data_IF_979826425677
#
_entry.id   IF_979826425677
#
_cell.length_a   1.000
_cell.length_b   1.000
_cell.length_c   1.000
_cell.angle_alpha   90.00
_cell.angle_beta   90.00
_cell.angle_gamma   90.00
#
_symmetry.space_group_name_H-M   'P 1'
#
loop_
_entity.id
_entity.type
_entity.pdbx_description
1 polymer ?
#
# COMPACT_ATOMS: atom_id res chain seq x y z
N UNK A 1 17.71 2.60 36.19
CA UNK A 1 16.66 1.29 35.45
C UNK A 1 15.74 2.41 34.22
N UNK A 2 16.60 2.65 32.94
CA UNK A 2 16.01 3.38 32.12
C UNK A 2 16.78 3.35 30.44
N UNK A 3 17.22 2.61 30.45
CA UNK A 3 18.28 2.19 29.31
C UNK A 3 17.32 0.77 28.31
N UNK A 4 17.18 0.01 29.40
CA UNK A 4 16.47 -0.73 28.28
C UNK A 4 15.09 -1.11 27.85
N UNK A 5 14.40 -0.26 28.42
CA UNK A 5 13.24 0.07 27.36
C UNK A 5 13.30 0.54 26.43
N UNK A 6 14.02 1.38 26.18
CA UNK A 6 14.79 2.12 24.92
C UNK A 6 14.91 1.41 23.65
N UNK A 7 15.71 0.07 24.19
CA UNK A 7 16.73 -0.13 23.47
C UNK A 7 15.60 -1.38 22.77
N UNK A 8 15.16 -2.21 23.55
CA UNK A 8 13.54 -3.26 23.04
C UNK A 8 12.74 -2.37 22.28
N UNK A 9 12.34 -0.87 22.13
CA UNK A 9 11.64 -0.14 21.42
C UNK A 9 12.58 -0.29 20.27
N UNK A 10 13.89 0.35 19.87
CA UNK A 10 14.71 0.31 18.88
C UNK A 10 14.52 -0.98 17.75
N UNK A 11 14.61 -2.48 18.99
CA UNK A 11 14.70 -3.75 18.58
C UNK A 11 13.05 -3.97 17.77
N UNK A 12 12.27 -3.86 18.50
CA UNK A 12 10.84 -3.77 18.14
C UNK A 12 10.12 -3.27 17.31
N UNK A 13 10.86 -2.17 17.20
CA UNK A 13 10.16 -1.08 15.91
C UNK A 13 9.32 -0.07 16.67
N UNK A 14 8.80 1.29 16.50
CA UNK A 14 7.85 1.93 17.02
C UNK A 14 6.54 1.30 16.60
N UNK A 15 5.83 2.33 16.83
CA UNK A 15 4.22 1.94 16.37
C UNK A 15 4.52 2.75 14.88
N UNK A 16 5.36 3.70 14.60
CA UNK A 16 5.01 4.21 13.34
C UNK A 16 5.87 3.37 12.29
N UNK A 17 6.88 2.39 12.78
CA UNK A 17 7.57 1.59 12.08
C UNK A 17 6.73 0.56 11.42
N UNK A 18 5.57 0.00 12.72
CA UNK A 18 5.00 -0.95 12.54
C UNK A 18 3.60 -0.86 11.74
N UNK A 19 3.26 0.26 11.49
CA UNK A 19 2.18 1.06 10.56
C UNK A 19 3.22 1.17 8.85
N UNK A 20 4.00 1.64 8.58
CA UNK A 20 4.91 1.54 7.97
C UNK A 20 4.99 0.62 7.05
N UNK A 21 5.12 -0.23 7.86
CA UNK A 21 5.41 -2.03 7.46
C UNK A 21 3.65 -2.51 7.04
N UNK A 22 3.21 -2.30 7.40
CA UNK A 22 1.68 -2.84 7.10
C UNK A 22 1.51 -1.93 6.08
N UNK A 23 1.78 -0.77 5.58
CA UNK A 23 1.14 -0.52 4.23
C UNK A 23 2.46 -0.57 3.40
N UNK A 24 3.60 -1.32 3.52
CA UNK A 24 4.65 -1.05 2.66
C UNK A 24 3.89 -2.27 1.70
N UNK A 25 2.94 -3.58 2.19
CA UNK A 25 2.16 -4.77 2.00
C UNK A 25 1.40 -4.01 0.82
N UNK A 26 0.41 -2.84 1.58
CA UNK A 26 -0.43 -2.21 0.29
C UNK A 26 -0.37 -1.92 -0.92
N UNK A 27 1.16 -1.24 -0.98
CA UNK A 27 2.44 -0.70 -1.73
C UNK A 27 2.53 -1.71 -2.68
N UNK A 28 3.25 -2.86 -2.57
CA UNK A 28 3.60 -3.90 -3.30
C UNK A 28 2.27 -4.16 -4.03
N UNK A 29 1.07 -4.68 -3.28
CA UNK A 29 -0.15 -4.85 -4.17
C UNK A 29 -0.49 -4.01 -5.06
N UNK A 30 -0.26 -2.39 -5.03
CA UNK A 30 -0.42 -1.39 -6.03
C UNK A 30 0.10 -1.79 -6.96
N UNK A 31 1.75 -1.96 -6.66
CA UNK A 31 2.49 -1.49 -7.57
C UNK A 31 2.51 -3.48 -8.78
N UNK A 32 2.02 -4.29 -8.33
CA UNK A 32 1.66 -5.29 -8.73
C UNK A 32 0.86 -4.67 -10.04
N UNK A 33 -0.41 -3.76 -10.09
CA UNK A 33 -0.80 -3.74 -10.64
C UNK A 33 -0.86 -2.60 -11.91
N UNK A 34 0.65 -2.02 -11.98
CA UNK A 34 1.48 -1.13 -12.48
C UNK A 34 1.27 -1.45 -14.31
N UNK A 35 1.67 -2.72 -14.12
CA UNK A 35 2.10 -3.55 -16.00
C UNK A 35 0.75 -3.27 -16.47
N UNK A 36 -0.05 -3.58 -15.68
CA UNK A 36 -1.39 -3.74 -16.14
C UNK A 36 -2.15 -2.68 -16.88
N UNK A 37 -2.08 -1.76 -15.89
CA UNK A 37 -2.44 -0.26 -16.04
C UNK A 37 -1.98 0.63 -17.35
N UNK A 38 -0.23 0.35 -17.24
CA UNK A 38 0.54 0.77 -18.62
C UNK A 38 -0.01 0.12 -19.72
N UNK A 39 -0.31 -0.77 -19.81
CA UNK A 39 -0.62 -1.09 -21.05
C UNK A 39 -1.83 -0.71 -21.71
N UNK A 40 -3.15 -0.41 -20.70
CA UNK A 40 -4.34 0.29 -21.44
C UNK A 40 -3.72 2.15 -22.52
N UNK A 41 -5.10 1.65 -23.24
CA UNK A 41 -4.71 3.18 -24.05
C UNK A 41 -5.61 4.12 -23.20
N UNK A 42 -5.55 5.72 -23.83
CA UNK A 42 -6.25 6.56 -23.17
C UNK A 42 -8.12 6.05 -22.67
N UNK A 43 -8.42 5.78 -23.85
CA UNK A 43 -9.85 5.19 -23.72
C UNK A 43 -10.62 3.88 -22.73
N UNK A 44 -9.47 3.10 -22.92
CA UNK A 44 -9.76 2.05 -21.84
C UNK A 44 -9.03 2.28 -20.57
N UNK A 45 -8.28 2.99 -20.00
CA UNK A 45 -8.00 3.62 -18.83
C UNK A 45 -9.21 4.79 -18.07
N UNK A 46 -9.59 5.51 -19.37
CA UNK A 46 -11.28 5.96 -19.13
C UNK A 46 -12.40 5.52 -18.80
N UNK A 47 -12.55 4.00 -19.48
CA UNK A 47 -13.39 3.01 -19.31
C UNK A 47 -13.41 1.95 -18.33
N UNK A 48 -12.23 2.37 -17.11
CA UNK A 48 -12.41 1.65 -16.07
C UNK A 48 -13.01 2.60 -14.92
N UNK A 49 -13.23 3.62 -14.98
CA UNK A 49 -14.12 4.61 -14.03
C UNK A 49 -15.66 3.73 -14.35
N UNK A 50 -16.02 3.80 -15.32
CA UNK A 50 -17.51 3.04 -15.29
C UNK A 50 -17.56 1.58 -14.75
N UNK A 51 -16.70 0.65 -15.13
CA UNK A 51 -16.04 -0.23 -14.85
C UNK A 51 -15.96 -0.39 -12.78
N UNK A 52 -15.46 0.56 -12.28
CA UNK A 52 -15.59 0.37 -10.88
C UNK A 52 -16.88 0.81 -10.24
N UNK A 53 -17.21 2.04 -11.16
CA UNK A 53 -18.64 2.10 -10.70
C UNK A 53 -19.62 1.07 -10.75
N UNK A 54 -19.74 0.25 -11.72
CA UNK A 54 -20.90 -0.82 -12.05
C UNK A 54 -20.37 -1.68 -10.43
N UNK A 55 -19.55 -1.66 -10.33
CA UNK A 55 -18.55 -2.99 -9.01
C UNK A 55 -19.30 -2.57 -7.67
N UNK A 56 -19.35 -0.95 -7.79
CA UNK A 56 -19.88 -0.75 -6.15
C UNK A 56 -21.57 -0.83 -6.21
N UNK A 57 -22.17 -0.77 -7.67
CA UNK A 57 -23.67 -0.80 -7.53
C UNK A 57 -24.25 -2.37 -6.94
#
# INVERSE_FOLDING_TARGET
MSIINKFIAKIVGSRNDRLIKKLYKTVEQINDLESSLQALSDEELSAKTNFFKDRLN
#
